data_IF_188741766140
#
_entry.id   IF_188741766140
#
_cell.length_a   1.000
_cell.length_b   1.000
_cell.length_c   1.000
_cell.angle_alpha   90.00
_cell.angle_beta   90.00
_cell.angle_gamma   90.00
#
_symmetry.space_group_name_H-M   'P 1'
#
loop_
_entity.id
_entity.type
_entity.pdbx_description
1 polymer ?
#
# COMPACT_ATOMS: atom_id res chain seq x y z
N UNK A 1 -32.24 -21.19 -5.26
CA UNK A 1 -31.79 -20.14 -4.20
C UNK A 1 -30.09 -20.27 -4.12
N UNK A 2 -29.33 -20.18 -5.30
CA UNK A 2 -27.76 -20.04 -5.38
C UNK A 2 -27.45 -19.11 -6.77
N UNK A 3 -27.13 -18.16 -6.17
CA UNK A 3 -26.33 -16.87 -6.91
C UNK A 3 -24.91 -16.94 -7.05
N UNK A 4 -24.17 -17.86 -7.94
CA UNK A 4 -22.90 -17.97 -8.52
C UNK A 4 -22.41 -16.54 -8.95
N UNK A 5 -21.95 -15.61 -7.78
CA UNK A 5 -21.60 -14.02 -7.78
C UNK A 5 -20.38 -14.06 -8.93
N UNK A 6 -20.65 -12.90 -10.14
CA UNK A 6 -19.52 -12.78 -11.35
C UNK A 6 -18.59 -12.10 -10.46
N UNK A 7 -17.42 -13.03 -10.46
CA UNK A 7 -16.05 -12.65 -10.36
C UNK A 7 -15.64 -11.56 -11.29
N UNK A 8 -15.58 -10.51 -11.27
CA UNK A 8 -14.91 -10.03 -12.47
C UNK A 8 -13.49 -10.03 -12.19
N UNK A 9 -12.54 -10.11 -13.05
CA UNK A 9 -11.01 -10.11 -13.11
C UNK A 9 -10.91 -8.44 -12.53
N UNK A 10 -10.30 -8.78 -11.56
CA UNK A 10 -9.50 -6.93 -11.51
C UNK A 10 -8.52 -6.83 -12.51
N UNK A 11 -8.81 -6.37 -13.33
CA UNK A 11 -7.51 -6.01 -14.57
C UNK A 11 -6.20 -5.17 -13.16
N UNK A 12 -5.15 -6.01 -13.30
CA UNK A 12 -4.12 -5.44 -12.06
C UNK A 12 -3.77 -4.14 -13.33
N UNK A 13 -4.04 -3.08 -12.15
CA UNK A 13 -3.77 -1.78 -12.62
C UNK A 13 -2.06 -2.00 -12.75
N UNK A 14 -1.10 -1.11 -13.15
CA UNK A 14 0.02 -0.76 -13.35
C UNK A 14 0.36 -1.22 -11.43
N UNK A 15 1.11 -1.92 -10.75
CA UNK A 15 1.70 -1.49 -9.72
C UNK A 15 2.09 -0.60 -9.38
N UNK A 16 1.99 0.80 -9.20
CA UNK A 16 2.71 1.64 -9.62
C UNK A 16 4.03 1.49 -8.23
N UNK A 17 5.18 1.34 -8.83
CA UNK A 17 6.20 0.77 -7.71
C UNK A 17 6.27 1.97 -6.35
N UNK A 18 6.01 2.84 -6.80
CA UNK A 18 6.20 4.27 -5.89
C UNK A 18 4.76 4.67 -4.54
N UNK A 19 5.12 4.48 -3.25
CA UNK A 19 3.74 4.97 -2.48
C UNK A 19 3.50 6.04 -2.91
N UNK A 20 2.36 7.07 -3.32
CA UNK A 20 1.82 8.72 -3.32
C UNK A 20 1.69 8.91 -2.24
N UNK A 21 1.76 8.19 -0.67
CA UNK A 21 2.06 9.06 0.25
C UNK A 21 3.04 9.20 1.24
N UNK A 22 4.37 8.69 0.25
CA UNK A 22 5.37 8.62 1.35
C UNK A 22 6.91 8.37 0.05
N UNK A 23 7.87 8.83 -0.02
CA UNK A 23 8.84 8.55 -0.79
C UNK A 23 9.61 7.45 -0.80
N UNK A 24 8.94 6.49 -0.54
CA UNK A 24 9.33 4.81 -0.95
C UNK A 24 8.53 3.81 -1.43
N UNK A 25 8.87 2.85 -1.69
CA UNK A 25 8.01 2.21 -2.89
C UNK A 25 7.03 0.86 -1.62
N UNK A 26 6.61 0.84 -2.51
CA UNK A 26 5.37 0.39 -1.86
C UNK A 26 5.85 -1.87 -1.37
N UNK A 27 7.05 -2.11 -1.54
CA UNK A 27 7.55 -3.15 -1.72
C UNK A 27 8.04 -2.95 0.10
N UNK A 28 8.53 -1.56 0.20
CA UNK A 28 9.24 -1.55 1.80
C UNK A 28 7.67 -1.43 2.94
N UNK A 29 6.82 -1.29 2.70
CA UNK A 29 5.85 -1.59 3.24
C UNK A 29 5.47 -3.05 3.78
N UNK A 30 5.14 -2.74 4.97
CA UNK A 30 4.70 -3.88 6.14
C UNK A 30 2.97 -3.77 5.38
N UNK A 31 2.36 -4.93 6.19
CA UNK A 31 0.74 -4.67 5.82
C UNK A 31 0.22 -3.45 6.78
N UNK A 32 0.56 -3.16 7.39
CA UNK A 32 0.05 -1.87 8.48
C UNK A 32 0.45 -0.80 7.57
N UNK A 33 1.53 -0.40 6.82
CA UNK A 33 1.91 0.74 6.20
C UNK A 33 1.16 0.38 4.80
N UNK A 34 1.09 -0.30 4.13
CA UNK A 34 0.02 -0.59 2.83
C UNK A 34 -1.47 -0.38 3.10
N UNK A 35 -2.11 -0.30 4.77
CA UNK A 35 -3.57 0.11 4.73
C UNK A 35 -3.08 1.53 5.34
N UNK A 36 -2.28 1.71 6.00
CA UNK A 36 -2.06 3.23 6.61
C UNK A 36 -2.15 4.42 5.27
N UNK A 37 -1.00 4.21 4.41
CA UNK A 37 -0.69 5.09 2.49
C UNK A 37 -1.93 4.74 2.13
N UNK A 38 -2.57 3.47 1.48
CA UNK A 38 -3.88 3.67 1.21
C UNK A 38 -5.02 4.74 1.99
N UNK A 39 -5.25 4.68 2.76
CA UNK A 39 -5.88 5.31 3.73
C UNK A 39 -5.65 7.17 3.36
N UNK A 40 -4.48 7.17 3.67
CA UNK A 40 -3.78 8.73 3.45
C UNK A 40 -4.29 8.89 1.81
N UNK A 41 -3.91 8.51 1.13
CA UNK A 41 -4.13 8.83 -0.29
C UNK A 41 -5.52 8.96 -0.60
N UNK A 42 -6.35 7.49 -0.40
CA UNK A 42 -7.95 7.90 -0.31
C UNK A 42 -8.53 9.06 0.46
N UNK A 43 -8.17 9.46 0.84
CA UNK A 43 -8.90 10.26 1.79
C UNK A 43 -7.99 11.67 1.80
N UNK A 44 -7.03 11.75 0.98
CA UNK A 44 -6.33 13.22 0.44
C UNK A 44 -5.84 13.91 1.75
N UNK A 45 -5.08 13.35 2.44
CA UNK A 45 -4.37 13.67 3.99
C UNK A 45 -3.10 14.09 4.05
N UNK A 46 -2.87 14.99 4.07
CA UNK A 46 -1.46 15.41 4.27
C UNK A 46 -1.09 15.39 5.32
N UNK A 47 -0.55 14.02 5.53
CA UNK A 47 0.30 13.96 7.13
C UNK A 47 1.55 12.77 6.93
N UNK A 48 2.49 12.72 7.99
CA UNK A 48 3.75 11.81 7.47
C UNK A 48 3.13 10.25 7.95
N UNK A 49 3.69 9.30 7.18
CA UNK A 49 3.87 8.18 7.05
C UNK A 49 4.38 7.09 8.09
N UNK A 50 2.94 6.11 8.61
CA UNK A 50 3.78 5.62 9.83
C UNK A 50 4.39 4.00 9.18
N UNK A 51 5.44 4.37 8.36
CA UNK A 51 5.81 3.55 7.57
C UNK A 51 7.39 3.51 8.13
N UNK A 52 7.84 2.25 8.67
CA UNK A 52 9.58 2.08 8.98
C UNK A 52 10.35 3.24 8.18
N UNK A 53 10.98 4.62 8.39
CA UNK A 53 12.25 4.31 7.89
C UNK A 53 13.00 3.75 7.42
N UNK A 54 12.79 3.15 6.08
CA UNK A 54 14.06 2.78 5.12
C UNK A 54 14.15 0.85 5.94
N UNK A 55 13.58 -0.11 5.06
CA UNK A 55 13.93 -1.37 4.97
C UNK A 55 15.09 -1.59 3.69
N UNK A 56 15.90 -0.43 3.30
CA UNK A 56 17.08 -0.27 2.40
C UNK A 56 18.71 -0.69 3.50
N UNK A 57 18.19 -0.42 4.87
CA UNK A 57 19.76 -1.01 5.71
C UNK A 57 18.95 -1.34 6.90
N UNK A 58 19.22 -2.45 7.49
CA UNK A 58 19.49 -3.30 8.25
C UNK A 58 18.27 -3.75 9.17
N UNK A 59 18.50 -5.07 8.44
CA UNK A 59 17.71 -6.34 9.39
C UNK A 59 18.19 -6.25 11.16
N UNK A 60 17.45 -5.88 11.77
CA UNK A 60 17.56 -6.12 13.63
C UNK A 60 18.22 -7.28 14.26
N UNK A 61 19.61 -7.03 15.03
CA UNK A 61 19.77 -7.61 15.75
C UNK A 61 20.78 -9.41 15.72
#
# INVERSE_FOLDING_TARGET
MSSNGCVTPVTAAPIETSCAACPHDWEAHDRIGVRYCSATVAGGLDRECACPADRAKVYYR
#
